data_IF_403950160800
#
_entry.id   IF_403950160800
#
_cell.length_a   1.000
_cell.length_b   1.000
_cell.length_c   1.000
_cell.angle_alpha   90.00
_cell.angle_beta   90.00
_cell.angle_gamma   90.00
#
_symmetry.space_group_name_H-M   'P 1'
#
loop_
_entity.id
_entity.type
_entity.pdbx_description
1 polymer ?
#
# COMPACT_ATOMS: atom_id res chain seq x y z
N UNK A 1 11.36 9.75 -6.76
CA UNK A 1 11.33 10.31 -5.32
C UNK A 1 10.65 11.49 -4.70
N UNK A 2 9.33 11.09 -4.13
CA UNK A 2 8.40 12.39 -3.54
C UNK A 2 9.54 12.85 -1.98
N UNK A 3 10.29 14.35 -2.69
CA UNK A 3 10.85 14.95 -1.65
C UNK A 3 10.39 15.30 -0.21
N UNK A 4 9.09 15.03 -0.18
CA UNK A 4 8.08 15.45 1.10
C UNK A 4 7.67 14.17 1.68
N UNK A 5 8.14 12.68 1.90
CA UNK A 5 8.37 11.65 2.35
C UNK A 5 9.79 11.49 3.59
N UNK A 6 9.51 11.23 4.66
CA UNK A 6 10.77 11.69 5.61
C UNK A 6 10.94 10.25 5.89
N UNK A 7 9.87 9.45 6.61
CA UNK A 7 10.02 8.10 6.77
C UNK A 7 8.25 7.14 5.97
N UNK A 8 8.67 5.88 5.72
CA UNK A 8 7.99 5.14 5.26
C UNK A 8 7.82 3.65 5.36
N UNK A 9 6.79 3.08 6.58
CA UNK A 9 6.63 2.32 6.42
C UNK A 9 5.38 1.30 6.21
N UNK A 10 5.37 -0.01 5.18
CA UNK A 10 4.82 -1.16 4.31
C UNK A 10 4.91 -2.04 5.48
N UNK A 11 3.95 -2.80 6.26
CA UNK A 11 4.12 -4.41 6.53
C UNK A 11 2.67 -5.00 5.14
N UNK A 12 3.27 -6.14 4.67
CA UNK A 12 2.71 -6.90 4.09
C UNK A 12 2.22 -8.29 4.43
N UNK A 13 1.12 -8.94 4.87
CA UNK A 13 0.97 -9.89 4.76
C UNK A 13 0.28 -10.98 3.86
N UNK A 14 0.51 -12.06 3.56
CA UNK A 14 0.42 -12.64 2.20
C UNK A 14 -0.02 -13.77 3.08
N UNK A 15 -0.85 -14.67 1.50
CA UNK A 15 -1.86 -15.67 1.73
C UNK A 15 -1.00 -17.00 2.87
N UNK A 16 0.29 -17.12 2.44
CA UNK A 16 1.14 -18.29 2.75
C UNK A 16 1.42 -17.98 3.91
N UNK A 17 1.16 -16.65 4.93
CA UNK A 17 1.59 -16.27 6.06
C UNK A 17 2.56 -15.92 6.17
N UNK A 18 3.60 -15.66 5.42
CA UNK A 18 4.60 -14.56 5.39
C UNK A 18 4.47 -13.46 5.42
N UNK A 19 5.17 -12.39 6.27
CA UNK A 19 4.90 -10.92 6.72
C UNK A 19 6.09 -10.34 6.22
N UNK A 20 6.17 -9.17 5.18
CA UNK A 20 6.92 -8.47 4.87
C UNK A 20 7.40 -7.01 5.41
N UNK A 21 7.99 -6.40 5.94
CA UNK A 21 7.81 -4.90 6.21
C UNK A 21 9.46 -3.99 5.65
N UNK A 22 8.75 -2.95 4.54
CA UNK A 22 9.86 -2.06 4.23
C UNK A 22 9.73 -1.02 4.99
N UNK A 23 10.83 -0.84 5.64
CA UNK A 23 11.30 0.87 5.75
C UNK A 23 11.90 1.27 5.02
N UNK A 24 11.26 2.54 4.60
CA UNK A 24 12.11 3.72 4.08
C UNK A 24 12.78 4.73 5.08
N UNK A 25 13.95 5.23 5.10
CA UNK A 25 14.26 6.35 6.03
C UNK A 25 15.65 6.75 5.32
N UNK A 26 15.50 8.11 5.40
CA UNK A 26 17.06 8.75 4.93
C UNK A 26 17.52 8.12 3.68
N UNK A 27 16.74 8.42 2.66
CA UNK A 27 16.88 7.69 1.05
C UNK A 27 17.26 6.67 1.32
N UNK A 28 17.37 5.75 2.36
CA UNK A 28 17.79 4.49 2.77
C UNK A 28 16.41 3.25 2.36
N UNK A 29 16.31 2.36 1.57
CA UNK A 29 15.57 1.21 1.90
C UNK A 29 15.64 -0.02 2.26
N UNK A 30 14.84 -0.55 3.12
CA UNK A 30 15.31 -1.95 3.82
C UNK A 30 14.17 -2.75 4.06
N UNK A 31 14.27 -3.54 4.19
CA UNK A 31 13.05 -5.13 3.76
C UNK A 31 13.44 -5.90 4.60
N UNK A 32 12.27 -6.28 5.91
CA UNK A 32 12.60 -7.32 6.64
C UNK A 32 11.33 -8.07 6.79
N UNK A 33 12.10 -9.34 6.53
CA UNK A 33 10.92 -10.45 6.89
C UNK A 33 10.63 -10.54 8.19
N UNK A 34 9.41 -10.62 9.09
CA UNK A 34 8.91 -11.08 10.36
C UNK A 34 8.92 -12.61 9.86
N UNK A 35 9.38 -13.21 11.55
CA UNK A 35 9.64 -14.81 11.57
C UNK A 35 9.19 -15.05 13.25
N UNK A 36 8.67 -16.12 13.44
CA UNK A 36 8.82 -16.20 14.58
C UNK A 36 9.89 -15.95 15.72
N UNK A 37 11.02 -16.09 15.25
CA UNK A 37 12.59 -15.96 15.73
C UNK A 37 12.93 -14.01 15.78
N UNK A 38 12.35 -13.43 15.38
CA UNK A 38 12.55 -11.94 14.94
C UNK A 38 12.39 -11.40 13.66
N UNK A 39 12.87 -10.23 13.32
CA UNK A 39 12.93 -9.28 11.66
C UNK A 39 14.26 -9.89 11.25
N UNK A 40 14.07 -10.67 10.14
CA UNK A 40 15.49 -10.89 9.27
C UNK A 40 15.25 -10.02 8.19
N UNK A 41 16.41 -9.10 7.90
CA UNK A 41 17.06 -8.37 6.57
C UNK A 41 17.12 -9.10 5.65
N UNK A 42 16.42 -8.97 4.67
CA UNK A 42 15.88 -9.26 3.48
C UNK A 42 16.45 -8.90 2.15
N UNK A 43 17.27 -9.03 1.09
CA UNK A 43 17.27 -8.14 -0.32
C UNK A 43 15.91 -8.41 -0.92
N UNK A 44 15.41 -7.22 -1.22
CA UNK A 44 14.47 -6.70 -1.95
C UNK A 44 14.52 -6.96 -3.51
N UNK A 45 15.27 -8.01 -3.99
CA UNK A 45 15.31 -8.02 -5.86
C UNK A 45 13.91 -8.27 -6.50
N UNK A 46 12.92 -6.61 -6.04
CA UNK A 46 11.82 -6.76 -6.77
C UNK A 46 10.69 -8.06 -6.73
N UNK A 47 10.96 -9.08 -6.11
CA UNK A 47 9.95 -10.05 -5.79
C UNK A 47 8.72 -9.50 -4.64
N UNK A 48 8.90 -9.09 -3.53
CA UNK A 48 7.88 -8.64 -2.44
C UNK A 48 7.35 -7.04 -2.98
N UNK A 49 8.48 -6.16 -2.99
CA UNK A 49 8.25 -5.06 -3.68
C UNK A 49 8.94 -4.98 -4.82
N UNK A 50 8.41 -4.15 -5.72
CA UNK A 50 8.82 -3.75 -7.27
C UNK A 50 9.81 -2.54 -6.52
N UNK A 51 11.16 -2.62 -7.47
CA UNK A 51 12.46 -2.00 -7.78
C UNK A 51 11.72 -0.61 -7.53
N UNK A 52 10.71 -0.11 -8.21
CA UNK A 52 10.80 1.27 -8.51
C UNK A 52 9.41 1.61 -7.69
N UNK A 53 9.20 1.05 -6.50
CA UNK A 53 7.78 1.38 -5.87
C UNK A 53 8.15 2.63 -5.03
N UNK A 54 9.41 3.43 -4.44
CA UNK A 54 9.21 4.79 -4.54
C UNK A 54 9.65 5.43 -5.62
N UNK A 55 9.41 5.22 -6.87
CA UNK A 55 9.22 6.21 -7.77
C UNK A 55 7.92 6.38 -8.71
N UNK A 56 7.45 5.26 -8.39
CA UNK A 56 5.78 5.13 -8.37
C UNK A 56 5.37 5.94 -7.11
N UNK A 57 5.56 5.62 -6.00
CA UNK A 57 4.67 6.40 -5.20
C UNK A 57 4.58 7.76 -4.83
N UNK A 58 4.13 8.59 -5.82
CA UNK A 58 3.99 9.84 -5.78
C UNK A 58 3.00 10.26 -4.71
N UNK A 59 3.26 10.40 -3.76
CA UNK A 59 2.61 11.40 -2.41
C UNK A 59 2.86 11.98 -2.16
N UNK A 60 1.87 12.98 -1.47
CA UNK A 60 2.23 14.14 -0.70
C UNK A 60 1.31 14.37 0.23
N UNK A 61 1.93 15.68 1.38
CA UNK A 61 0.48 15.93 2.36
C UNK A 61 -0.67 16.36 2.87
N UNK A 62 -0.32 17.55 1.49
CA UNK A 62 -1.78 17.96 0.77
C UNK A 62 -2.96 16.53 0.33
N UNK A 63 -2.22 15.22 0.29
CA UNK A 63 -3.38 14.09 0.03
C UNK A 63 -4.02 13.73 0.95
N UNK A 64 -5.41 13.30 1.07
CA UNK A 64 -6.11 12.41 2.00
C UNK A 64 -5.45 11.15 2.28
N UNK A 65 -5.64 10.53 3.31
CA UNK A 65 -5.75 8.91 3.00
C UNK A 65 -6.19 8.10 2.56
N UNK A 66 -7.11 8.49 1.69
CA UNK A 66 -7.62 7.34 0.94
C UNK A 66 -7.38 7.87 -0.43
N UNK A 67 -6.48 8.55 -0.69
CA UNK A 67 -5.59 9.18 -2.07
C UNK A 67 -4.21 8.73 -1.75
N UNK A 68 -3.73 8.67 -0.96
CA UNK A 68 -2.45 7.77 -0.12
C UNK A 68 -2.54 6.15 -0.58
N UNK A 69 -3.50 5.68 -0.02
CA UNK A 69 -3.57 4.07 -0.07
C UNK A 69 -3.93 3.92 -1.37
N UNK A 70 -4.89 4.66 -2.26
CA UNK A 70 -5.05 3.98 -3.91
C UNK A 70 -3.53 4.25 -4.23
N UNK A 71 -2.69 5.19 -4.40
CA UNK A 71 -1.19 5.16 -4.90
C UNK A 71 -0.28 4.42 -4.08
N UNK A 72 -0.43 3.54 -3.16
CA UNK A 72 0.35 2.65 -2.54
C UNK A 72 -0.40 1.05 -2.66
N UNK A 73 -1.68 1.18 -3.14
CA UNK A 73 -1.96 -0.11 -4.01
C UNK A 73 -1.17 0.12 -5.12
N UNK A 74 -1.63 1.22 -6.57
CA UNK A 74 -0.86 1.08 -7.81
C UNK A 74 0.30 1.05 -7.26
N UNK A 75 1.12 1.10 -6.72
CA UNK A 75 2.66 1.19 -6.08
C UNK A 75 3.26 -0.17 -5.84
N UNK A 76 2.64 -0.73 -4.99
CA UNK A 76 2.91 -2.15 -5.01
C UNK A 76 2.13 -3.18 -6.23
N UNK A 77 0.79 -2.43 -6.78
CA UNK A 77 1.71 -3.60 -8.14
C UNK A 77 1.32 -4.98 -8.33
N UNK A 78 0.93 -5.61 -7.11
CA UNK A 78 0.63 -7.19 -6.97
C UNK A 78 -0.73 -7.01 -5.58
N UNK A 79 -1.73 -7.65 -6.25
CA UNK A 79 -2.63 -7.87 -5.12
C UNK A 79 -2.75 -9.71 -4.62
N UNK A 80 -1.08 -10.29 -4.53
CA UNK A 80 -1.28 -11.64 -3.68
C UNK A 80 -0.99 -10.81 -2.07
N UNK A 81 -0.93 -9.78 -1.57
CA UNK A 81 -1.02 -9.81 0.17
C UNK A 81 -2.49 -9.43 0.35
N UNK A 82 -2.62 -9.90 1.50
CA UNK A 82 -3.91 -10.44 2.17
C UNK A 82 -4.34 -9.12 2.83
N UNK A 83 -3.15 -8.49 3.60
CA UNK A 83 -3.13 -6.98 4.56
C UNK A 83 -2.26 -6.06 4.34
N UNK A 84 -1.88 -4.98 4.02
CA UNK A 84 -1.11 -4.13 4.06
C UNK A 84 -1.16 -3.23 5.04
N UNK A 85 -0.27 -2.97 6.50
CA UNK A 85 0.13 -1.57 6.94
C UNK A 85 0.44 -0.65 6.23
N UNK A 86 0.32 0.64 6.23
CA UNK A 86 0.79 1.39 6.03
C UNK A 86 1.51 2.79 6.77
N UNK A 87 2.42 3.27 7.42
CA UNK A 87 2.43 4.48 7.83
C UNK A 87 3.59 5.78 7.28
N UNK A 88 3.23 6.26 6.89
CA UNK A 88 4.06 7.69 6.17
C UNK A 88 3.96 9.12 7.16
N UNK A 89 5.34 9.27 7.20
CA UNK A 89 6.05 10.54 7.77
C UNK A 89 6.46 11.53 6.80
N UNK A 90 5.56 12.41 6.61
CA UNK A 90 5.88 13.55 5.75
C UNK A 90 6.96 14.61 5.97
N UNK A 91 7.98 15.26 5.59
CA UNK A 91 8.60 15.98 5.91
C UNK A 91 8.18 17.50 6.78
N UNK A 92 6.98 17.76 6.73
CA UNK A 92 6.40 18.63 7.46
C UNK A 92 5.87 18.56 8.94
N UNK A 93 5.69 16.74 8.77
CA UNK A 93 5.88 16.36 10.27
C UNK A 93 4.16 15.69 10.21
N UNK A 94 3.15 15.94 9.22
CA UNK A 94 1.98 14.79 9.52
C UNK A 94 2.30 13.63 9.06
N UNK A 95 1.43 12.50 9.69
CA UNK A 95 1.87 11.52 9.93
C UNK A 95 0.32 10.86 9.14
N UNK A 96 0.33 9.67 8.60
CA UNK A 96 -0.83 9.27 8.19
C UNK A 96 -0.79 7.53 8.51
N UNK A 97 -1.33 7.22 9.13
CA UNK A 97 -1.77 5.63 9.07
C UNK A 97 -2.61 4.95 8.34
N UNK A 98 -3.26 3.84 7.79
CA UNK A 98 -4.09 3.29 7.33
C UNK A 98 -3.55 1.88 6.67
N UNK A 99 -5.04 0.98 6.73
CA UNK A 99 -4.59 -0.18 6.46
C UNK A 99 -5.58 -0.46 5.19
N UNK A 100 -4.97 -1.55 4.51
CA UNK A 100 -5.45 -1.84 3.80
C UNK A 100 -5.63 -3.32 3.53
N UNK A 101 -6.87 -3.91 3.70
CA UNK A 101 -7.47 -5.45 3.30
C UNK A 101 -7.70 -5.61 2.29
N UNK A 102 -7.18 -6.41 1.13
CA UNK A 102 -7.16 -7.01 0.14
C UNK A 102 -8.70 -7.50 0.17
N UNK A 103 -9.62 -6.71 -0.63
CA UNK A 103 -11.13 -7.41 -0.56
C UNK A 103 -10.76 -8.17 -1.70
N UNK A 104 -11.34 -9.29 -1.72
CA UNK A 104 -11.96 -10.34 -2.77
C UNK A 104 -12.97 -9.57 -3.71
N UNK A 105 -12.15 -9.37 -5.05
CA UNK A 105 -13.53 -8.81 -5.99
C UNK A 105 -14.84 -8.96 -5.68
N UNK A 106 -15.78 -8.22 -5.04
CA UNK A 106 -17.10 -8.29 -4.97
C UNK A 106 -17.40 -7.59 -6.04
N UNK A 107 -17.69 -8.12 -7.16
CA UNK A 107 -18.39 -8.21 -8.15
C UNK A 107 -19.44 -7.10 -7.78
N UNK A 108 -19.64 -5.59 -7.67
CA UNK A 108 -20.14 -4.90 -7.44
C UNK A 108 -21.14 -4.87 -8.68
N UNK A 109 -22.46 -6.03 -8.67
CA UNK A 109 -23.24 -5.83 -9.37
C UNK A 109 -24.17 -4.85 -9.90
N UNK A 110 -23.76 -4.16 -10.86
CA UNK A 110 -24.44 -2.97 -11.87
C UNK A 110 -26.09 -3.60 -11.99
N UNK A 111 -26.71 -4.06 -11.25
CA UNK A 111 -28.14 -4.03 -11.15
C UNK A 111 -28.68 -2.54 -10.84
N UNK A 112 -29.18 -2.16 -11.67
CA UNK A 112 -30.38 -1.10 -11.69
C UNK A 112 -30.62 -0.96 -13.53
N UNK A 113 -31.72 -2.01 -13.02
CA UNK A 113 -32.97 -1.72 -14.06
C UNK A 113 -33.93 -0.94 -13.31
N UNK A 114 -33.49 0.19 -14.00
CA UNK A 114 -35.06 1.39 -14.11
C UNK A 114 -35.70 1.33 -15.47
N UNK A 115 -36.10 0.42 -15.80
CA UNK A 115 -36.82 1.01 -17.28
C UNK A 115 -38.40 1.00 -16.92
N UNK A 116 -38.46 2.21 -16.44
CA UNK A 116 -39.96 2.15 -16.08
C UNK A 116 -40.20 4.20 -16.47
N UNK A 117 -41.16 4.46 -17.34
CA UNK A 117 -42.10 5.79 -17.50
C UNK A 117 -41.27 6.23 -18.74
N UNK A 118 -41.98 5.79 -19.79
CA UNK A 118 -43.24 7.23 -20.41
C UNK A 118 -44.99 6.55 -20.93
N UNK A 119 -45.59 6.67 -20.00
CA UNK A 119 -47.35 6.46 -20.51
C UNK A 119 -47.40 7.06 -21.91
N UNK A 120 -48.02 6.92 -22.75
CA UNK A 120 -48.97 7.40 -23.97
C UNK A 120 -49.09 6.54 -24.72
#
# INVERSE_FOLDING_TARGET
MSKDIQELTVELEFENGEKYELHFEEEELKLYKKTDAGDEEVNNDGKVFPSDFMDKLSISSDMDAERISEKVVAALGDDSFIEADVEVVFADGSEVEFKIEAEEEDEEDEEDEEDDEEDK
#
